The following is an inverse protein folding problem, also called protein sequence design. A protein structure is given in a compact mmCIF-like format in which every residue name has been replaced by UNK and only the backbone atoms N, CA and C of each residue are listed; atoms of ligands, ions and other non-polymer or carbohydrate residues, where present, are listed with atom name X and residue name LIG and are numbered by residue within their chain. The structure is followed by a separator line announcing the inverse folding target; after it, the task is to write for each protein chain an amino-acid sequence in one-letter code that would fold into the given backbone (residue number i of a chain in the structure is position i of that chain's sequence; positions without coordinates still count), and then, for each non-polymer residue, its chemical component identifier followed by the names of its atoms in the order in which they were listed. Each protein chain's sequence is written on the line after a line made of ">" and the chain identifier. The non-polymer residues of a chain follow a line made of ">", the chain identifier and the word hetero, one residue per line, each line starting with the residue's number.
data_IF_673008840187
#
_entry.id   IF_673008840187
#
_cell.length_a   1.000
_cell.length_b   1.000
_cell.length_c   1.000
_cell.angle_alpha   90.00
_cell.angle_beta   90.00
_cell.angle_gamma   90.00
#
_symmetry.space_group_name_H-M   'P 1'
#
loop_
_entity.id
_entity.type
_entity.pdbx_description
1 polymer ?
#
# COMPACT_ATOMS: atom_id res chain seq x y z
N UNK A 1 -16.71 14.01 2.62
CA UNK A 1 -17.38 13.15 2.07
C UNK A 1 -16.36 12.08 1.32
N UNK A 2 -17.42 11.34 1.23
CA UNK A 2 -16.58 9.97 0.04
C UNK A 2 -17.17 10.31 -1.09
N UNK A 3 -17.00 10.25 -2.38
CA UNK A 3 -17.45 10.38 -3.39
C UNK A 3 -16.97 9.01 -4.47
N UNK A 4 -17.57 8.24 -4.79
CA UNK A 4 -17.43 7.54 -6.01
C UNK A 4 -17.38 7.58 -7.41
N UNK A 5 -16.74 7.48 -8.48
CA UNK A 5 -17.14 7.34 -9.65
C UNK A 5 -16.46 5.98 -9.89
N UNK A 6 -17.81 5.71 -10.94
CA UNK A 6 -18.14 3.89 -11.54
C UNK A 6 -17.74 4.23 -12.83
N UNK A 7 -18.11 2.67 -13.16
CA UNK A 7 -18.31 2.31 -14.60
C UNK A 7 -17.15 3.48 -15.92
N UNK A 8 -15.87 3.96 -15.19
CA UNK A 8 -15.35 4.11 -16.23
C UNK A 8 -14.42 3.61 -17.02
N UNK A 9 -14.23 2.49 -17.16
CA UNK A 9 -13.78 1.35 -17.98
C UNK A 9 -14.02 1.64 -19.50
N UNK A 10 -15.13 1.31 -20.02
CA UNK A 10 -15.71 1.25 -21.13
C UNK A 10 -15.80 3.04 -21.58
N UNK A 11 -15.48 3.94 -20.71
CA UNK A 11 -15.84 5.03 -21.33
C UNK A 11 -14.88 5.74 -22.48
N UNK A 12 -15.05 6.75 -23.47
CA UNK A 12 -14.33 7.25 -24.38
C UNK A 12 -13.04 8.09 -23.29
N UNK A 13 -12.73 8.85 -24.30
CA UNK A 13 -11.97 10.06 -23.39
C UNK A 13 -12.85 11.48 -23.26
N UNK A 14 -13.13 11.53 -24.01
CA UNK A 14 -14.38 12.67 -23.88
C UNK A 14 -15.08 12.84 -22.15
N UNK A 15 -15.84 11.75 -22.46
CA UNK A 15 -16.96 11.15 -21.19
C UNK A 15 -15.90 10.57 -20.51
N UNK A 16 -15.10 10.21 -20.63
CA UNK A 16 -14.42 9.84 -19.07
C UNK A 16 -13.86 11.11 -18.60
N UNK A 17 -12.95 11.93 -19.13
CA UNK A 17 -13.05 13.47 -18.28
C UNK A 17 -13.96 13.87 -18.00
N UNK A 18 -15.10 13.95 -18.84
CA UNK A 18 -16.31 14.91 -18.38
C UNK A 18 -16.46 14.10 -16.77
N UNK A 19 -16.81 13.22 -16.55
CA UNK A 19 -17.06 12.59 -15.57
C UNK A 19 -16.35 13.31 -14.37
N UNK A 20 -15.05 13.67 -14.26
CA UNK A 20 -14.42 14.01 -13.27
C UNK A 20 -14.63 15.60 -13.55
N UNK A 21 -15.48 16.16 -13.89
CA UNK A 21 -16.44 17.87 -13.39
C UNK A 21 -17.08 17.29 -12.93
N UNK A 22 -17.74 16.38 -12.21
CA UNK A 22 -19.21 16.11 -11.11
C UNK A 22 -18.58 15.81 -9.95
N UNK A 23 -17.37 15.40 -9.48
CA UNK A 23 -17.00 15.04 -8.28
C UNK A 23 -17.68 16.71 -7.59
N UNK A 24 -18.57 16.32 -6.26
CA UNK A 24 -18.47 17.56 -5.54
C UNK A 24 -17.57 18.35 -4.79
N UNK A 25 -17.40 19.57 -4.70
CA UNK A 25 -16.39 20.29 -4.41
C UNK A 25 -16.03 20.27 -3.07
N UNK A 26 -16.84 19.77 -2.16
CA UNK A 26 -16.59 19.33 -0.71
C UNK A 26 -16.11 17.94 -0.26
N UNK A 27 -16.27 16.98 -1.61
CA UNK A 27 -15.73 15.53 -1.70
C UNK A 27 -14.16 15.93 -0.69
N UNK A 28 -13.60 15.12 0.22
CA UNK A 28 -12.73 14.90 0.39
C UNK A 28 -12.17 13.63 -0.01
N UNK A 29 -12.46 12.65 0.23
CA UNK A 29 -12.38 11.64 -0.68
C UNK A 29 -12.65 10.76 -1.89
N UNK A 30 -11.79 10.69 -2.73
CA UNK A 30 -12.34 10.55 -4.37
C UNK A 30 -12.13 8.39 -4.26
N UNK A 31 -13.31 7.87 -4.04
CA UNK A 31 -13.37 6.49 -4.66
C UNK A 31 -13.83 6.21 -6.00
N UNK A 32 -12.07 6.22 -7.00
CA UNK A 32 -11.36 5.94 -8.18
C UNK A 32 -11.43 3.78 -7.95
N UNK A 33 -12.05 3.12 -6.98
CA UNK A 33 -11.59 1.89 -6.83
C UNK A 33 -12.82 0.69 -8.11
N UNK A 34 -12.07 -0.20 -8.51
CA UNK A 34 -12.98 -0.96 -9.39
C UNK A 34 -13.29 -0.67 -10.55
N UNK A 35 -12.35 0.08 -11.73
CA UNK A 35 -12.71 1.16 -12.86
C UNK A 35 -11.68 0.60 -14.22
N UNK A 36 -11.21 -0.36 -13.88
CA UNK A 36 -10.05 -1.12 -14.80
C UNK A 36 -9.11 -0.03 -15.10
N UNK A 37 -8.38 1.08 -14.56
CA UNK A 37 -7.87 2.22 -14.81
C UNK A 37 -7.01 1.51 -15.51
N UNK A 38 -5.93 0.51 -15.94
CA UNK A 38 -5.08 0.36 -16.35
C UNK A 38 -5.18 0.17 -18.07
N UNK A 39 -6.68 0.42 -18.08
CA UNK A 39 -6.74 0.37 -19.24
C UNK A 39 -6.76 2.04 -20.31
N UNK A 40 -6.87 2.94 -19.59
CA UNK A 40 -6.82 3.92 -19.90
C UNK A 40 -5.47 4.63 -20.72
N UNK A 41 -5.67 5.06 -21.40
CA UNK A 41 -4.24 5.90 -21.83
C UNK A 41 -3.81 7.13 -21.05
N UNK A 42 -2.26 7.63 -20.35
CA UNK A 42 -1.84 8.30 -19.75
C UNK A 42 -2.40 9.44 -19.91
N UNK A 43 -2.44 10.02 -21.11
CA UNK A 43 -3.11 10.92 -21.49
C UNK A 43 -4.19 11.50 -20.93
N UNK A 44 -5.46 10.58 -20.95
CA UNK A 44 -6.36 10.49 -20.58
C UNK A 44 -6.50 10.85 -18.33
N UNK A 45 -6.13 9.92 -18.26
CA UNK A 45 -6.01 9.53 -16.93
C UNK A 45 -5.29 11.26 -16.67
N UNK A 46 -4.30 11.42 -17.30
CA UNK A 46 -3.95 13.06 -16.91
C UNK A 46 -5.11 14.35 -17.03
N UNK A 47 -5.53 14.28 -18.07
CA UNK A 47 -6.83 15.19 -18.28
C UNK A 47 -7.83 14.82 -17.33
N UNK A 48 -8.06 13.61 -16.59
CA UNK A 48 -9.01 13.57 -15.60
C UNK A 48 -8.70 13.97 -14.69
N UNK A 49 -7.69 13.54 -14.21
CA UNK A 49 -7.21 13.62 -12.49
C UNK A 49 -7.16 15.41 -12.50
N UNK A 50 -6.61 16.22 -13.81
CA UNK A 50 -6.51 17.71 -13.15
C UNK A 50 -8.22 18.17 -12.99
N UNK A 51 -9.43 17.85 -12.88
CA UNK A 51 -10.26 17.73 -13.00
C UNK A 51 -10.77 17.33 -11.41
N UNK A 52 -10.07 17.13 -10.90
CA UNK A 52 -9.99 16.80 -9.16
C UNK A 52 -10.48 17.97 -8.37
N UNK A 53 -11.20 18.07 -7.56
CA UNK A 53 -11.36 19.20 -6.40
C UNK A 53 -10.19 19.27 -5.53
N UNK A 54 -9.89 20.49 -5.02
CA UNK A 54 -8.83 20.84 -4.01
C UNK A 54 -9.22 20.42 -3.09
N UNK A 55 -10.39 20.02 -2.45
CA UNK A 55 -11.23 19.45 -1.50
C UNK A 55 -10.57 18.27 -1.34
N UNK A 56 -10.30 17.29 -2.72
CA UNK A 56 -10.12 15.89 -2.29
C UNK A 56 -8.10 15.83 -2.14
N UNK A 57 -8.25 15.30 -0.68
CA UNK A 57 -7.03 15.08 -0.05
C UNK A 57 -6.72 12.99 -0.20
N UNK A 58 -7.41 12.42 -0.57
CA UNK A 58 -7.41 10.82 -0.23
C UNK A 58 -8.05 10.38 -1.60
N UNK A 59 -7.51 9.45 -2.23
CA UNK A 59 -7.59 9.03 -3.87
C UNK A 59 -7.04 7.64 -3.26
N UNK A 60 -8.39 7.24 -3.31
CA UNK A 60 -8.52 5.42 -3.76
C UNK A 60 -8.23 4.94 -5.60
N UNK A 61 -7.30 4.16 -5.41
CA UNK A 61 -7.11 3.50 -7.13
C UNK A 61 -6.78 2.43 -6.92
N UNK A 62 -7.42 1.53 -5.63
CA UNK A 62 -7.55 0.11 -5.32
C UNK A 62 -8.55 -0.50 -6.34
N UNK A 63 -7.95 -2.01 -7.04
CA UNK A 63 -8.71 -2.72 -7.38
C UNK A 63 -8.69 -1.90 -9.38
N UNK A 64 -7.62 -1.58 -9.80
CA UNK A 64 -7.77 -1.03 -11.14
C UNK A 64 -6.64 -1.87 -11.59
N UNK A 65 -6.77 -3.08 -11.68
CA UNK A 65 -5.78 -4.13 -12.00
C UNK A 65 -4.59 -3.42 -13.22
N UNK A 66 -3.73 -2.33 -12.01
CA UNK A 66 -2.53 -1.65 -12.58
C UNK A 66 -1.25 -2.55 -12.92
N UNK A 67 -0.86 -4.12 -12.78
CA UNK A 67 -0.25 -4.79 -12.89
C UNK A 67 -0.10 -4.69 -14.61
N UNK A 68 -1.55 -4.92 -15.36
CA UNK A 68 -1.43 -4.88 -16.33
C UNK A 68 -1.01 -3.37 -17.06
N UNK A 69 -0.91 -2.36 -16.64
CA UNK A 69 0.04 -1.13 -17.36
C UNK A 69 1.13 -1.53 -17.21
N UNK A 70 2.34 -0.80 -18.28
CA UNK A 70 3.36 -1.10 -17.74
C UNK A 70 3.87 -0.10 -16.51
N UNK A 71 5.11 -0.17 -16.03
CA UNK A 71 6.06 0.51 -15.25
C UNK A 71 5.75 1.85 -14.63
N UNK A 72 6.35 1.81 -16.37
CA UNK A 72 6.73 3.27 -16.87
C UNK A 72 5.66 4.28 -16.88
N UNK A 73 4.81 3.65 -17.62
CA UNK A 73 3.47 4.33 -17.64
C UNK A 73 2.84 4.43 -16.30
N UNK A 74 2.52 3.90 -15.41
CA UNK A 74 1.89 4.01 -14.06
C UNK A 74 2.42 4.61 -13.47
N UNK A 75 4.29 4.97 -13.60
CA UNK A 75 4.59 5.69 -12.95
C UNK A 75 4.91 7.55 -13.57
N UNK A 76 4.39 7.22 -14.73
CA UNK A 76 4.02 8.53 -15.13
C UNK A 76 2.66 9.14 -14.58
N UNK A 77 1.67 8.18 -14.32
CA UNK A 77 0.68 8.21 -14.16
C UNK A 77 0.62 8.86 -12.39
N UNK A 78 1.35 8.39 -11.67
CA UNK A 78 1.51 8.94 -10.38
C UNK A 78 1.81 9.83 -10.41
N UNK A 79 2.94 10.37 -10.85
CA UNK A 79 4.25 11.71 -10.98
C UNK A 79 2.81 13.14 -10.98
N UNK A 80 1.67 12.51 -11.95
CA UNK A 80 1.19 13.49 -12.39
C UNK A 80 -0.10 13.48 -11.24
N UNK A 81 -0.19 13.24 -10.26
CA UNK A 81 -1.65 13.46 -9.01
C UNK A 81 -1.59 14.35 -8.71
N UNK A 82 -2.78 15.26 -8.34
CA UNK A 82 -2.87 16.35 -8.12
C UNK A 82 -2.03 16.37 -6.69
N UNK A 83 -1.60 17.91 -6.62
CA UNK A 83 -0.83 18.44 -6.03
C UNK A 83 -1.09 18.33 -4.04
N UNK A 84 -2.27 17.92 -3.49
CA UNK A 84 -3.39 18.37 -3.03
C UNK A 84 -3.26 16.86 -2.48
N UNK A 85 -3.20 15.90 -2.95
CA UNK A 85 -3.11 14.67 -2.33
C UNK A 85 -2.38 14.18 -1.40
N UNK A 86 -2.79 13.68 -0.40
CA UNK A 86 -1.73 13.21 0.60
C UNK A 86 -1.82 11.69 1.66
N UNK A 87 -3.18 11.22 0.52
CA UNK A 87 -3.47 9.80 0.67
C UNK A 87 -3.54 8.76 -0.19
N UNK A 88 -3.09 8.10 -0.62
CA UNK A 88 -3.12 7.43 -1.72
C UNK A 88 -3.49 5.67 -1.26
N UNK A 89 -4.53 4.97 -1.54
CA UNK A 89 -4.56 3.60 -1.76
C UNK A 89 -4.01 2.86 -2.86
N UNK A 90 -3.04 2.00 -3.30
CA UNK A 90 -3.20 1.05 -4.28
C UNK A 90 -2.92 -0.37 -3.83
N UNK A 91 -3.83 -0.73 -3.11
CA UNK A 91 -4.65 -1.78 -3.15
C UNK A 91 -5.16 -2.09 -3.93
N UNK A 92 -5.22 -4.03 -3.91
CA UNK A 92 -6.21 -4.70 -5.09
C UNK A 92 -5.48 -4.95 -6.25
N UNK A 93 -3.64 -4.15 -7.05
CA UNK A 93 -3.54 -3.93 -7.95
C UNK A 93 -2.46 -5.38 -8.24
N UNK A 94 -2.92 -6.33 -7.59
CA UNK A 94 -1.81 -7.14 -7.90
C UNK A 94 -0.21 -7.06 -8.14
N UNK A 95 0.25 -5.99 -7.72
CA UNK A 95 1.51 -5.63 -7.91
C UNK A 95 3.05 -6.16 -7.72
N UNK A 96 2.75 -6.89 -6.52
CA UNK A 96 3.59 -8.09 -6.25
C UNK A 96 3.89 -9.39 -7.20
N UNK A 97 2.44 -9.62 -7.18
CA UNK A 97 2.32 -10.93 -8.14
C UNK A 97 2.98 -10.86 -9.35
N UNK A 98 2.67 -9.56 -9.80
CA UNK A 98 2.76 -10.01 -11.21
C UNK A 98 3.52 -8.71 -12.36
N UNK A 99 4.29 -7.75 -11.07
CA UNK A 99 5.40 -7.12 -11.21
C UNK A 99 6.53 -7.25 -11.58
N UNK A 100 7.43 -7.09 -12.07
CA UNK A 100 9.20 -7.70 -11.76
C UNK A 100 9.89 -6.29 -11.57
N UNK A 101 10.90 -6.23 -10.48
CA UNK A 101 11.76 -5.57 -9.64
C UNK A 101 11.44 -4.23 -9.91
N UNK A 102 12.46 -4.35 -11.45
CA UNK A 102 12.45 -2.98 -12.17
C UNK A 102 11.00 -1.92 -12.16
N UNK A 103 10.33 -2.49 -12.62
CA UNK A 103 8.90 -2.12 -12.37
C UNK A 103 8.23 -1.78 -11.26
N UNK A 104 8.41 -2.40 -10.07
CA UNK A 104 8.11 -2.03 -9.18
C UNK A 104 9.10 -1.14 -8.27
N UNK A 105 10.17 -1.02 -8.95
CA UNK A 105 11.02 0.00 -8.21
C UNK A 105 10.39 1.55 -9.02
N UNK A 106 10.05 1.43 -10.22
CA UNK A 106 9.43 2.82 -10.65
C UNK A 106 8.34 3.05 -10.17
N UNK A 107 7.75 2.12 -10.05
CA UNK A 107 6.45 2.51 -9.86
C UNK A 107 5.84 3.53 -8.00
N UNK A 108 7.15 3.06 -7.19
CA UNK A 108 7.47 2.98 -5.74
C UNK A 108 8.22 4.12 -5.84
N UNK A 109 9.18 4.54 -6.49
CA UNK A 109 9.59 6.10 -7.02
C UNK A 109 9.05 6.86 -7.54
N UNK A 110 8.13 6.91 -7.82
CA UNK A 110 7.11 7.81 -8.34
C UNK A 110 5.94 8.20 -7.56
N UNK A 111 5.80 7.40 -6.63
CA UNK A 111 4.81 8.14 -5.59
C UNK A 111 5.40 9.38 -5.37
N UNK A 112 4.47 9.86 -5.22
CA UNK A 112 5.07 11.66 -4.82
C UNK A 112 5.39 11.98 -3.62
N UNK A 113 6.23 12.80 -3.29
CA UNK A 113 7.24 12.90 -1.66
C UNK A 113 5.94 13.61 -0.78
N UNK A 114 5.06 14.06 -1.21
CA UNK A 114 3.47 14.78 -0.40
C UNK A 114 2.95 13.57 0.44
N UNK A 115 2.85 12.22 0.15
CA UNK A 115 1.80 11.29 0.79
C UNK A 115 2.53 10.88 2.06
N UNK A 116 1.61 10.86 2.34
CA UNK A 116 1.67 10.90 4.25
C UNK A 116 1.05 9.52 4.15
N UNK A 117 -0.21 9.14 3.44
CA UNK A 117 -0.72 7.23 3.82
C UNK A 117 -0.72 6.92 2.41
N UNK A 118 0.12 5.44 2.53
CA UNK A 118 0.18 4.30 1.52
C UNK A 118 -0.69 3.11 1.59
N UNK A 119 -1.56 2.98 0.89
CA UNK A 119 -2.30 1.54 0.91
C UNK A 119 -1.40 0.33 0.14
N UNK A 120 -1.08 -0.81 0.60
CA UNK A 120 -0.93 -1.25 -0.47
C UNK A 120 -1.31 -3.12 0.14
N UNK A 121 -2.74 -3.30 0.36
CA UNK A 121 -2.91 -3.73 1.01
C UNK A 121 -3.23 -5.02 -0.60
N UNK A 122 -3.52 -6.57 -0.21
CA UNK A 122 -3.75 -7.39 -1.73
C UNK A 122 -3.20 -6.96 -2.37
N UNK A 123 -1.72 -6.72 -2.70
CA UNK A 123 -0.98 -6.84 -3.76
C UNK A 123 -0.23 -8.31 -3.96
N UNK A 124 -0.40 -8.92 -3.69
CA UNK A 124 0.35 -10.47 -3.47
C UNK A 124 1.91 -10.04 -3.47
N UNK A 125 2.57 -9.13 -2.36
CA UNK A 125 3.56 -8.87 -1.97
C UNK A 125 4.77 -10.26 -1.56
N UNK A 126 3.68 -11.21 -1.05
CA UNK A 126 4.90 -12.42 -1.11
C UNK A 126 5.59 -13.38 -1.97
N UNK A 127 4.88 -12.58 -3.25
CA UNK A 127 5.09 -13.34 -4.51
C UNK A 127 7.08 -12.88 -5.24
N UNK A 128 7.01 -11.96 -4.54
CA UNK A 128 8.49 -11.50 -4.64
C UNK A 128 9.25 -11.64 -3.80
N UNK A 129 10.96 -12.24 -3.87
CA UNK A 129 11.24 -12.52 -2.68
C UNK A 129 12.16 -11.38 -2.14
N UNK A 130 12.25 -11.42 -0.98
CA UNK A 130 12.57 -10.14 -0.05
C UNK A 130 13.56 -9.77 -0.45
N UNK A 131 14.55 -9.74 -1.06
CA UNK A 131 15.94 -8.59 -1.79
C UNK A 131 15.21 -8.07 -2.51
N UNK A 132 14.24 -8.46 -3.09
CA UNK A 132 13.34 -7.46 -4.70
C UNK A 132 12.38 -6.30 -3.90
N UNK A 133 11.73 -7.08 -3.12
CA UNK A 133 10.63 -6.26 -2.03
C UNK A 133 11.44 -4.73 -1.37
N UNK A 134 12.48 -5.45 -0.68
CA UNK A 134 13.42 -4.47 0.06
C UNK A 134 14.24 -3.04 -0.62
N UNK A 135 14.58 -3.74 -2.10
CA UNK A 135 14.70 -2.37 -3.02
C UNK A 135 13.95 -1.73 -3.44
N UNK A 136 12.64 -2.54 -3.73
CA UNK A 136 10.79 -2.20 -4.01
C UNK A 136 10.82 -0.60 -2.63
N UNK A 137 10.99 -1.30 -1.49
CA UNK A 137 10.30 -0.31 -0.45
C UNK A 137 11.15 0.38 0.01
N UNK A 138 12.79 0.15 -0.41
CA UNK A 138 14.09 1.77 -0.02
C UNK A 138 13.51 2.78 -1.16
N UNK A 139 12.82 2.45 -2.35
CA UNK A 139 12.02 3.31 -3.31
C UNK A 139 10.85 4.24 -3.43
N UNK A 140 10.29 3.97 -1.99
CA UNK A 140 9.17 4.62 -1.07
C UNK A 140 9.33 5.53 -0.79
N UNK A 141 8.55 6.65 -0.68
CA UNK A 141 9.17 8.09 -0.49
C UNK A 141 9.25 7.93 1.40
N UNK A 142 9.96 8.74 1.82
CA UNK A 142 10.44 8.74 3.51
C UNK A 142 9.16 9.86 3.79
N UNK A 143 8.37 10.66 2.95
CA UNK A 143 7.08 11.12 3.19
C UNK A 143 6.56 10.41 4.29
N UNK A 144 6.35 9.30 3.93
CA UNK A 144 4.70 8.09 4.26
C UNK A 144 5.33 7.55 5.93
N UNK A 145 4.07 8.22 6.65
CA UNK A 145 4.57 7.87 7.74
C UNK A 145 3.36 6.89 8.43
N UNK A 146 2.14 6.55 7.60
CA UNK A 146 1.26 5.44 7.82
C UNK A 146 1.27 4.45 6.50
N UNK A 147 1.38 3.08 6.81
CA UNK A 147 1.49 1.81 5.57
C UNK A 147 0.99 0.82 6.15
N UNK A 148 -0.30 0.39 4.64
CA UNK A 148 -0.88 -0.68 4.83
C UNK A 148 -0.23 -2.01 4.11
N UNK A 149 -0.01 -3.12 4.58
CA UNK A 149 0.53 -4.09 3.79
C UNK A 149 -0.82 -5.28 4.04
N UNK A 150 -1.84 -4.95 4.52
CA UNK A 150 -2.84 -5.83 5.08
C UNK A 150 -2.85 -7.13 3.93
N UNK A 151 -2.93 -8.42 3.86
CA UNK A 151 -3.59 -9.16 3.06
C UNK A 151 -2.66 -9.40 2.31
N UNK A 152 -1.18 -9.51 1.83
CA UNK A 152 -0.46 -10.00 1.05
C UNK A 152 0.48 -11.41 1.44
N UNK A 153 -0.16 -12.86 2.45
CA UNK A 153 0.63 -13.49 2.32
C UNK A 153 1.55 -13.30 2.69
N UNK A 154 2.37 -12.85 3.65
CA UNK A 154 3.61 -12.61 3.92
C UNK A 154 4.06 -13.78 4.49
N UNK A 155 3.17 -14.84 5.34
CA UNK A 155 3.55 -16.10 5.97
C UNK A 155 3.91 -17.09 5.12
N UNK A 156 4.14 -16.55 3.67
CA UNK A 156 4.53 -17.99 2.39
C UNK A 156 6.10 -17.48 2.16
N UNK A 157 6.82 -15.70 2.65
CA UNK A 157 7.81 -15.44 2.84
C UNK A 157 8.71 -16.42 3.88
N UNK A 158 10.32 -16.69 3.34
CA UNK A 158 10.84 -17.24 4.66
C UNK A 158 11.42 -16.10 5.56
N UNK A 159 11.77 -17.19 6.38
CA UNK A 159 12.58 -16.11 7.60
C UNK A 159 12.92 -14.76 7.20
N UNK A 160 14.53 -15.07 6.41
CA UNK A 160 15.15 -14.39 6.19
C UNK A 160 14.48 -12.96 4.98
N UNK A 161 13.76 -13.58 4.16
CA UNK A 161 12.91 -12.70 3.33
C UNK A 161 12.01 -11.68 4.27
N UNK A 162 11.19 -12.02 5.58
CA UNK A 162 10.48 -11.38 5.92
C UNK A 162 11.32 -10.43 6.72
N UNK A 163 12.79 -10.51 7.15
CA UNK A 163 13.62 -9.82 7.86
C UNK A 163 13.94 -8.30 7.38
N UNK A 164 14.22 -9.27 5.99
CA UNK A 164 14.69 -8.44 4.50
C UNK A 164 13.63 -7.66 4.31
N UNK A 165 12.40 -7.66 4.15
CA UNK A 165 11.08 -6.80 4.06
C UNK A 165 11.25 -5.44 5.06
N UNK A 166 10.85 -6.10 6.77
CA UNK A 166 10.56 -5.57 7.53
C UNK A 166 11.85 -4.59 7.63
N UNK A 167 12.80 -4.59 7.34
CA UNK A 167 14.44 -3.57 7.83
C UNK A 167 14.80 -2.83 6.55
N UNK A 168 13.83 -2.73 5.63
CA UNK A 168 13.48 -2.42 4.46
C UNK A 168 12.02 -1.07 5.12
N UNK A 169 11.79 -1.38 5.73
CA UNK A 169 10.18 -0.09 6.06
C UNK A 169 11.04 1.31 6.16
N UNK A 170 10.72 1.83 5.84
CA UNK A 170 11.10 3.36 6.34
C UNK A 170 11.11 3.75 7.88
N UNK A 171 12.33 4.14 8.78
CA UNK A 171 12.21 4.94 10.06
C UNK A 171 11.33 5.78 9.89
N UNK A 172 10.83 6.35 9.04
CA UNK A 172 9.69 7.71 9.29
C UNK A 172 8.38 7.34 9.58
N UNK A 173 8.70 5.61 9.20
CA UNK A 173 7.07 5.21 9.62
C UNK A 173 6.73 5.31 11.21
N UNK A 174 4.94 5.59 11.15
CA UNK A 174 4.29 5.84 12.43
C UNK A 174 4.13 4.87 12.98
N UNK A 175 2.50 4.25 11.92
CA UNK A 175 1.73 3.50 11.45
C UNK A 175 2.32 2.26 10.84
N UNK A 176 2.18 0.87 11.31
CA UNK A 176 2.27 -0.17 10.41
C UNK A 176 0.99 -0.76 10.22
N UNK A 177 0.25 -1.36 9.64
CA UNK A 177 -0.80 -2.23 9.75
C UNK A 177 -0.35 -3.63 8.85
N UNK A 178 0.08 -4.69 9.44
CA UNK A 178 0.33 -6.24 9.04
C UNK A 178 -0.69 -7.04 8.83
N UNK A 179 -2.17 -6.82 8.95
CA UNK A 179 -2.95 -7.79 9.41
C UNK A 179 -3.35 -8.24 8.55
N UNK A 180 -4.16 -9.29 9.06
CA UNK A 180 -4.32 -10.38 7.64
C UNK A 180 -3.41 -11.24 6.83
N UNK A 181 -2.70 -11.88 7.26
CA UNK A 181 -0.90 -11.93 6.74
C UNK A 181 -0.63 -13.36 6.84
N UNK A 182 -1.54 -13.96 7.77
CA UNK A 182 -1.25 -15.33 8.55
C UNK A 182 0.17 -15.50 9.38
N UNK A 183 0.44 -14.52 9.89
CA UNK A 183 2.08 -15.05 10.40
C UNK A 183 2.58 -15.69 11.01
N UNK A 184 1.45 -16.15 11.99
CA UNK A 184 1.21 -17.12 13.00
C UNK A 184 1.86 -18.65 12.44
N UNK A 185 1.79 -19.10 11.23
CA UNK A 185 2.05 -20.18 10.14
C UNK A 185 3.81 -20.01 9.93
N UNK A 186 4.71 -19.07 10.71
CA UNK A 186 6.09 -19.05 10.75
C UNK A 186 6.35 -19.19 12.50
N UNK A 187 7.25 -19.68 12.44
CA UNK A 187 8.11 -20.64 14.11
C UNK A 187 7.99 -19.26 14.52
N UNK A 188 8.26 -19.22 16.23
CA UNK A 188 8.45 -18.31 16.43
C UNK A 188 9.77 -17.40 16.84
N UNK A 189 10.82 -17.98 16.68
CA UNK A 189 12.46 -17.44 16.25
C UNK A 189 12.24 -16.89 15.20
N UNK A 190 11.90 -17.15 14.09
CA UNK A 190 11.45 -16.48 12.79
C UNK A 190 10.51 -15.26 13.45
N UNK A 191 9.86 -14.96 13.73
CA UNK A 191 8.48 -14.23 14.05
C UNK A 191 9.69 -12.98 14.82
N UNK A 192 10.39 -13.29 16.09
CA UNK A 192 11.15 -12.64 17.20
C UNK A 192 12.00 -12.11 16.06
N UNK A 193 12.67 -12.51 15.32
CA UNK A 193 13.84 -11.99 14.02
C UNK A 193 13.02 -10.78 13.36
N UNK A 194 12.17 -10.97 12.60
CA UNK A 194 11.47 -10.55 11.76
C UNK A 194 10.62 -8.88 12.70
N UNK A 195 10.38 -9.01 13.70
CA UNK A 195 9.57 -7.95 14.50
C UNK A 195 10.90 -7.27 15.02
N UNK A 196 11.61 -7.44 15.37
CA UNK A 196 13.11 -7.12 15.72
C UNK A 196 13.72 -6.51 15.31
N UNK A 197 13.55 -6.15 13.77
CA UNK A 197 14.12 -5.22 12.65
C UNK A 197 13.11 -4.14 12.37
N UNK A 198 11.89 -3.95 12.52
CA UNK A 198 11.34 -3.05 12.49
C UNK A 198 11.74 -1.63 13.27
N UNK A 199 10.53 -0.95 12.59
CA UNK A 199 11.41 0.56 13.05
C UNK A 199 11.05 1.21 14.22
N UNK A 200 12.02 1.31 15.30
CA UNK A 200 11.88 1.45 16.65
C UNK A 200 10.74 2.47 17.30
N UNK A 201 10.63 3.49 16.39
CA UNK A 201 9.74 4.47 16.40
C UNK A 201 8.30 4.42 16.42
N UNK A 202 7.99 2.91 15.74
CA UNK A 202 6.47 2.94 15.36
C UNK A 202 5.43 3.14 16.54
N UNK A 203 4.26 3.63 16.30
CA UNK A 203 3.55 4.20 17.36
C UNK A 203 2.14 3.28 17.17
N UNK A 204 2.29 2.84 16.29
CA UNK A 204 0.78 1.68 16.14
C UNK A 204 1.07 0.24 15.06
N UNK A 205 0.99 -1.04 15.71
CA UNK A 205 1.36 -2.01 15.16
C UNK A 205 0.12 -2.87 14.77
N UNK A 206 -0.60 -2.78 13.33
CA UNK A 206 -1.77 -3.93 13.49
C UNK A 206 -1.37 -5.03 13.08
N UNK A 207 -1.86 -5.65 13.83
CA UNK A 207 -1.57 -7.36 13.68
C UNK A 207 -3.00 -8.21 13.38
N UNK A 208 -4.12 -7.90 13.65
CA UNK A 208 -4.98 -8.48 13.83
C UNK A 208 -5.43 -9.26 12.30
N UNK A 209 -6.02 -10.22 12.67
CA UNK A 209 -6.34 -11.44 11.51
C UNK A 209 -4.70 -12.03 11.34
N UNK A 210 -3.90 -12.34 12.22
CA UNK A 210 -2.40 -13.04 12.15
C UNK A 210 -2.36 -14.34 12.72
N UNK A 211 -3.77 -14.74 13.49
CA UNK A 211 -3.76 -15.64 14.31
C UNK A 211 -2.61 -15.81 15.75
N UNK A 212 -2.97 -14.77 16.19
CA UNK A 212 -1.98 -14.14 17.20
C UNK A 212 -2.10 -14.65 18.40
N UNK A 213 -3.92 -14.91 18.54
CA UNK A 213 -4.56 -14.95 19.51
C UNK A 213 -4.61 -16.42 19.75
N UNK A 214 -3.60 -17.27 19.46
CA UNK A 214 -3.25 -18.62 19.96
C UNK A 214 -2.02 -18.70 20.87
N UNK A 215 -1.51 -17.42 20.89
CA UNK A 215 0.10 -17.58 21.53
C UNK A 215 -0.60 -16.56 23.14
N UNK A 216 0.04 -17.68 24.14
CA UNK A 216 -0.51 -16.56 25.80
C UNK A 216 0.71 -15.48 25.44
N UNK A 217 -0.05 -14.40 26.26
CA UNK A 217 0.75 -13.05 26.22
C UNK A 217 2.86 -13.19 26.78
N UNK A 218 2.86 -14.21 27.91
CA UNK A 218 4.98 -14.60 27.74
C UNK A 218 4.63 -14.99 26.50
N UNK A 219 4.60 -15.47 25.70
CA UNK A 219 4.60 -15.61 24.28
C UNK A 219 5.21 -14.83 23.19
N UNK A 220 3.61 -13.61 23.16
CA UNK A 220 3.81 -13.12 22.55
C UNK A 220 4.56 -11.68 22.95
N UNK A 221 5.08 -11.41 24.34
CA UNK A 221 6.06 -10.79 25.04
C UNK A 221 7.80 -11.41 23.81
N UNK A 222 8.06 -12.59 23.65
CA UNK A 222 8.74 -12.76 23.33
C UNK A 222 9.21 -12.50 21.88
N UNK A 223 7.59 -12.76 21.13
CA UNK A 223 7.71 -12.81 20.09
C UNK A 223 7.89 -11.03 19.16
N UNK A 224 7.44 -10.47 20.16
CA UNK A 224 6.88 -9.05 19.31
C UNK A 224 7.98 -7.71 20.44
N UNK A 225 8.51 -8.57 21.43
CA UNK A 225 9.70 -7.57 22.28
C UNK A 225 8.07 -6.78 22.96
N UNK A 226 8.49 -6.31 24.19
CA UNK A 226 7.78 -5.45 25.06
C UNK A 226 7.02 -4.42 24.40
N UNK A 227 8.12 -3.56 23.58
CA UNK A 227 8.05 -1.93 23.11
C UNK A 227 6.72 -2.29 22.06
N UNK A 228 6.73 -3.47 21.31
CA UNK A 228 6.17 -3.54 20.34
C UNK A 228 4.58 -4.21 20.60
N UNK A 229 4.53 -5.01 21.83
CA UNK A 229 3.09 -5.35 22.63
C UNK A 229 2.26 -4.17 23.10
N UNK A 230 3.33 -3.12 23.35
CA UNK A 230 2.04 -2.56 23.90
C UNK A 230 1.44 -1.62 23.03
N UNK A 231 2.15 -1.09 21.77
CA UNK A 231 1.77 -0.87 20.34
C UNK A 231 0.81 -1.40 19.47
N UNK A 232 0.44 -2.61 19.84
CA UNK A 232 0.23 -3.56 18.76
C UNK A 232 -1.65 -3.58 19.14
N UNK A 233 -2.27 -3.64 18.29
CA UNK A 233 -3.84 -3.67 18.12
C UNK A 233 -4.45 -4.71 17.63
N UNK A 234 -5.11 -5.55 18.17
CA UNK A 234 -6.02 -7.02 17.58
C UNK A 234 -5.13 -8.40 17.80
N UNK A 235 -4.61 -8.41 18.53
CA UNK A 235 -3.82 -9.42 19.31
C UNK A 235 -5.36 -10.21 19.97
N UNK A 236 -6.26 -9.74 19.88
CA UNK A 236 -7.27 -10.61 20.89
C UNK A 236 -7.88 -11.88 19.68
#
# INVERSE_FOLDING_TARGET
>A
MIYKLSELFNLNEEVFVRAFTKIPNDCTFLDLSYNGLYNKRNTELNAAFKNIPQSVTSLDLSNNDFFQKKGADFARVLKRLPKQINSLDLSFNYLGAEKGEEDLIKIFTAIPDRIITLGLSWNNLSHQSGDVLARAFAAIPQSITSLSLRHNTLNKMNGQELVQLFSSISRALTYLDLSFNHLNHQDKDTLTQAFAVLPPHLSTLMLHGNGFNQYKKAELTTILGTIFLEICVGLE
#
